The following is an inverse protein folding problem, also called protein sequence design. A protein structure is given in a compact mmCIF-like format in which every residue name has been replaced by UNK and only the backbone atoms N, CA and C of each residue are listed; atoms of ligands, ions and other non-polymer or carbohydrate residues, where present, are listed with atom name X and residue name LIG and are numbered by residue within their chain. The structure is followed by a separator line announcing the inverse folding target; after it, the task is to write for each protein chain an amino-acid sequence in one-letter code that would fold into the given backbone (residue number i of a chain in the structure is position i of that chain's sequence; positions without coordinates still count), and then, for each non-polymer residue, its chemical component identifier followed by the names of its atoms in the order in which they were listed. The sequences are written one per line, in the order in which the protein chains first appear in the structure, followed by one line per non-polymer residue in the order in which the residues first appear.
data_IF_103206286935
#
_entry.id   IF_103206286935
#
_cell.length_a   1.000
_cell.length_b   1.000
_cell.length_c   1.000
_cell.angle_alpha   90.00
_cell.angle_beta   90.00
_cell.angle_gamma   90.00
#
_symmetry.space_group_name_H-M   'P 1'
#
loop_
_entity.id
_entity.type
_entity.pdbx_description
1 polymer ?
#
# COMPACT_ATOMS: atom_id res chain seq x y z
N UNK A 1 2.19 1.47 -10.31
CA UNK A 1 3.55 1.70 -9.93
C UNK A 1 3.39 1.50 -8.04
N UNK A 2 4.90 0.60 -7.43
CA UNK A 2 5.06 1.07 -6.14
C UNK A 2 5.86 2.11 -5.59
N UNK A 3 5.51 2.90 -4.41
CA UNK A 3 6.05 3.90 -3.31
C UNK A 3 6.29 3.27 -2.24
N UNK A 4 7.69 3.29 -1.43
CA UNK A 4 7.80 3.10 -0.32
C UNK A 4 9.33 3.23 -0.03
N UNK A 5 9.57 3.54 1.14
CA UNK A 5 10.98 3.29 2.00
C UNK A 5 11.95 3.01 2.23
N UNK A 6 11.39 1.79 1.90
CA UNK A 6 12.42 0.72 2.14
C UNK A 6 12.42 -0.31 0.62
N UNK A 7 14.23 0.01 0.12
CA UNK A 7 14.77 -0.65 -0.55
C UNK A 7 13.65 -2.41 -1.20
N UNK A 8 14.07 -3.10 0.46
CA UNK A 8 13.82 -4.03 0.62
C UNK A 8 12.40 -4.50 -0.09
N UNK A 9 11.52 -3.98 0.13
CA UNK A 9 9.85 -3.75 0.18
C UNK A 9 10.15 -3.45 -1.55
N UNK A 10 10.52 -2.45 -2.46
CA UNK A 10 10.57 -2.14 -3.52
C UNK A 10 11.10 -3.71 -4.19
N UNK A 11 12.03 -4.08 -3.77
CA UNK A 11 13.12 -5.26 -4.57
C UNK A 11 12.08 -6.32 -4.37
N UNK A 12 11.04 -6.78 -3.68
CA UNK A 12 10.28 -7.24 -3.22
C UNK A 12 9.03 -7.38 -4.65
N UNK A 13 8.28 -6.48 -4.24
CA UNK A 13 7.39 -5.40 -4.85
C UNK A 13 7.76 -5.73 -6.41
N UNK A 14 8.89 -5.73 -7.20
CA UNK A 14 9.24 -5.80 -8.22
C UNK A 14 9.48 -7.08 -8.76
N UNK A 15 10.15 -8.63 -7.94
CA UNK A 15 9.73 -9.82 -7.85
C UNK A 15 8.36 -10.34 -8.27
N UNK A 16 7.05 -9.66 -7.30
CA UNK A 16 6.13 -9.62 -7.30
C UNK A 16 4.86 -8.66 -8.65
N UNK A 17 5.74 -8.73 -9.94
CA UNK A 17 5.15 -7.97 -10.73
C UNK A 17 4.40 -6.46 -10.86
N UNK A 18 5.62 -5.60 -9.81
CA UNK A 18 5.25 -4.07 -10.20
C UNK A 18 6.22 -3.66 -11.23
N UNK A 19 5.85 -2.89 -12.54
CA UNK A 19 6.08 -2.61 -13.57
C UNK A 19 7.29 -1.34 -13.28
N UNK A 20 7.01 -0.91 -11.68
CA UNK A 20 7.61 0.67 -11.27
C UNK A 20 7.61 0.57 -10.46
N UNK A 21 8.69 1.14 -9.34
CA UNK A 21 9.23 1.01 -8.25
C UNK A 21 9.83 2.79 -7.74
N UNK A 22 9.23 3.04 -6.92
CA UNK A 22 9.73 4.51 -6.30
C UNK A 22 9.93 4.51 -5.35
N UNK A 23 11.43 5.18 -5.00
CA UNK A 23 11.65 5.16 -3.53
C UNK A 23 11.52 6.56 -2.60
N UNK A 24 11.24 6.16 -1.96
CA UNK A 24 10.28 7.25 -1.30
C UNK A 24 11.36 8.31 -0.54
N UNK A 25 12.50 9.06 -0.64
CA UNK A 25 13.09 9.87 -0.39
C UNK A 25 12.53 11.88 0.02
N UNK A 26 11.55 11.66 -0.93
CA UNK A 26 11.02 13.15 -0.27
C UNK A 26 9.50 13.31 -1.49
N UNK A 27 8.28 13.89 -0.82
CA UNK A 27 7.26 14.30 -1.36
C UNK A 27 7.27 14.38 -2.77
N UNK A 28 8.27 15.96 -3.10
CA UNK A 28 8.14 16.19 -4.05
C UNK A 28 8.77 15.34 -5.09
N UNK A 29 9.95 14.57 -5.17
CA UNK A 29 10.11 13.54 -5.20
C UNK A 29 9.27 12.53 -6.40
N UNK A 30 8.43 11.72 -5.40
CA UNK A 30 7.48 10.96 -5.44
C UNK A 30 6.34 11.54 -6.21
N UNK A 31 6.04 12.52 -6.39
CA UNK A 31 5.24 13.47 -7.03
C UNK A 31 5.44 13.61 -8.28
N UNK A 32 6.89 14.00 -8.67
CA UNK A 32 7.40 14.15 -9.76
C UNK A 32 7.31 12.70 -10.67
N UNK A 33 7.93 12.23 -9.96
CA UNK A 33 8.47 10.69 -10.38
C UNK A 33 6.47 9.83 -11.26
N UNK A 34 6.00 9.96 -10.24
CA UNK A 34 4.28 9.34 -10.32
C UNK A 34 3.63 10.05 -11.57
N UNK A 35 4.12 11.01 -11.40
CA UNK A 35 3.45 12.33 -12.61
C UNK A 35 4.03 11.69 -14.09
N UNK A 36 5.35 11.81 -14.12
CA UNK A 36 5.98 10.76 -14.88
C UNK A 36 5.64 9.66 -16.03
N UNK A 37 5.89 8.65 -15.01
CA UNK A 37 5.51 7.76 -15.06
C UNK A 37 3.62 7.53 -15.90
N UNK A 38 2.65 8.14 -14.78
CA UNK A 38 1.82 7.79 -15.82
C UNK A 38 0.92 9.06 -16.44
N UNK A 39 1.70 10.08 -16.65
CA UNK A 39 1.44 10.78 -17.76
C UNK A 39 0.46 11.66 -17.19
N UNK A 40 0.62 12.31 -15.64
CA UNK A 40 -0.34 13.30 -15.11
C UNK A 40 -1.06 13.24 -13.67
N UNK A 41 -0.67 11.55 -13.45
CA UNK A 41 -1.25 11.57 -12.22
C UNK A 41 -1.62 9.86 -12.30
N UNK A 42 -2.17 9.07 -10.76
CA UNK A 42 -2.66 8.24 -10.93
C UNK A 42 -4.38 8.13 -10.97
N UNK A 43 -4.66 6.98 -11.94
CA UNK A 43 -5.97 7.10 -11.67
C UNK A 43 -6.78 6.05 -10.35
N UNK A 44 -5.93 5.46 -9.88
CA UNK A 44 -6.34 5.26 -8.38
C UNK A 44 -5.06 5.40 -7.31
N UNK A 45 -4.76 5.76 -6.55
CA UNK A 45 -4.22 5.26 -5.26
C UNK A 45 -4.60 4.64 -3.99
N UNK A 46 -4.06 3.47 -3.93
CA UNK A 46 -4.12 3.15 -2.76
C UNK A 46 -2.92 3.15 -1.66
N UNK A 47 -3.73 3.71 -0.63
CA UNK A 47 -2.63 4.12 0.62
C UNK A 47 -2.84 3.18 1.62
N UNK A 48 -1.76 1.92 1.83
CA UNK A 48 -1.98 1.51 2.87
C UNK A 48 -0.91 1.65 4.00
N UNK A 49 -0.33 2.89 3.85
CA UNK A 49 0.17 3.25 5.65
C UNK A 49 -0.97 4.11 6.24
N UNK A 50 -1.27 5.47 5.43
CA UNK A 50 -2.59 6.12 6.19
C UNK A 50 -2.23 6.75 6.82
N UNK A 51 -1.02 6.83 7.29
CA UNK A 51 -0.17 8.45 8.33
C UNK A 51 1.16 8.52 8.26
N UNK A 52 1.76 9.22 8.98
CA UNK A 52 2.94 9.56 8.29
C UNK A 52 3.98 10.27 7.35
N UNK A 53 2.32 10.94 6.53
CA UNK A 53 2.01 12.37 5.43
C UNK A 53 1.80 11.02 4.52
N UNK A 54 1.94 10.16 4.31
CA UNK A 54 1.61 9.11 2.92
C UNK A 54 -0.01 9.54 2.72
N UNK A 55 -1.29 9.87 3.68
CA UNK A 55 -2.17 10.18 3.59
C UNK A 55 -2.64 11.88 3.01
N UNK A 56 -1.47 12.57 3.44
CA UNK A 56 -1.26 13.77 2.45
C UNK A 56 -0.79 13.77 1.03
N UNK A 57 0.28 12.94 0.60
CA UNK A 57 0.69 13.02 -0.48
C UNK A 57 -0.23 12.10 -1.67
N UNK A 58 -0.82 10.70 -1.10
CA UNK A 58 -2.05 10.13 -1.78
C UNK A 58 -2.66 11.13 -3.03
N UNK A 59 -3.37 12.06 -2.29
CA UNK A 59 -3.78 12.87 -3.22
C UNK A 59 -3.42 13.59 -3.98
N UNK A 60 -1.57 14.30 -4.16
CA UNK A 60 -1.77 14.90 -4.91
C UNK A 60 -0.99 13.92 -6.08
N UNK A 61 -0.54 12.23 -5.92
CA UNK A 61 -0.31 11.80 -6.93
C UNK A 61 -1.78 11.00 -7.85
N UNK A 62 -3.08 11.89 -7.56
CA UNK A 62 -4.28 11.37 -8.56
C UNK A 62 -4.00 12.67 -9.94
N UNK A 63 -4.32 11.56 -10.42
CA UNK A 63 -4.96 13.11 -12.35
C UNK A 63 -6.60 13.41 -11.10
N UNK A 64 -6.91 14.45 -12.59
CA UNK A 64 -8.27 14.26 -12.16
C UNK A 64 -9.20 13.39 -12.35
N UNK A 65 -10.49 13.07 -11.38
CA UNK A 65 -11.14 12.29 -11.15
C UNK A 65 -10.88 11.12 -11.14
N UNK A 66 -9.41 10.90 -10.18
CA UNK A 66 -9.27 9.89 -9.63
C UNK A 66 -9.76 9.60 -7.92
N UNK A 67 -9.37 8.23 -7.78
CA UNK A 67 -9.72 8.37 -6.20
C UNK A 67 -8.44 7.75 -5.56
N UNK A 68 -8.53 8.29 -3.90
CA UNK A 68 -7.77 7.96 -2.84
C UNK A 68 -8.68 6.90 -2.32
N UNK A 69 -7.96 5.58 -2.24
CA UNK A 69 -8.97 4.72 -1.29
C UNK A 69 -7.20 4.60 -0.22
N UNK A 70 -8.25 4.92 0.78
CA UNK A 70 -7.24 4.78 2.58
C UNK A 70 -7.83 3.22 2.56
N UNK A 71 -6.53 2.39 2.94
CA UNK A 71 -6.48 0.71 3.62
C UNK A 71 -5.84 1.25 5.11
N UNK A 72 -4.45 1.93 5.47
CA UNK A 72 -3.99 2.09 5.95
C UNK A 72 -4.35 2.84 7.36
N UNK A 73 -4.15 3.27 8.62
CA UNK A 73 -4.81 4.12 9.47
C UNK A 73 -3.87 4.81 10.48
N UNK A 74 -4.07 5.65 11.10
CA UNK A 74 -3.03 6.49 12.36
C UNK A 74 -3.01 7.82 11.98
N UNK A 75 -2.96 8.70 10.76
CA UNK A 75 -2.88 9.87 10.24
C UNK A 75 -4.64 10.57 10.28
N UNK A 76 -4.57 11.20 9.58
CA UNK A 76 -5.95 12.71 8.99
C UNK A 76 -5.80 12.68 7.58
N UNK A 77 -6.33 12.48 7.08
CA UNK A 77 -6.61 12.59 5.29
C UNK A 77 -7.42 14.86 5.51
N UNK A 78 -6.50 15.81 5.37
CA UNK A 78 -6.84 16.86 5.03
C UNK A 78 -6.77 17.59 3.72
N UNK A 79 -8.08 17.94 3.00
CA UNK A 79 -8.05 18.29 1.78
C UNK A 79 -8.35 19.42 1.51
N UNK A 80 -7.90 21.29 1.29
CA UNK A 80 -8.92 21.39 0.78
C UNK A 80 -10.28 21.29 0.11
N UNK A 81 -11.64 21.53 0.27
CA UNK A 81 -12.48 21.58 -0.93
C UNK A 81 -12.79 21.84 -1.94
N UNK A 82 -11.85 23.22 -2.31
CA UNK A 82 -11.55 23.42 -3.86
C UNK A 82 -10.82 22.62 -4.63
N UNK A 83 -9.65 22.04 -4.38
CA UNK A 83 -9.24 20.63 -4.35
C UNK A 83 -9.87 19.74 -5.29
N UNK A 84 -10.50 19.01 -4.23
CA UNK A 84 -11.65 18.25 -4.00
C UNK A 84 -13.13 18.37 -5.30
N UNK A 85 -13.03 19.42 -5.35
CA UNK A 85 -14.29 19.81 -7.17
C UNK A 85 -13.73 20.14 -7.58
N UNK A 86 -12.39 20.86 -7.68
CA UNK A 86 -11.60 21.20 -8.76
C UNK A 86 -11.47 20.00 -9.57
N UNK A 87 -10.76 19.09 -9.29
CA UNK A 87 -10.35 17.81 -9.57
C UNK A 87 -11.18 16.66 -9.46
N UNK A 88 -12.53 17.23 -9.47
CA UNK A 88 -13.19 15.70 -9.37
C UNK A 88 -12.87 14.65 -8.30
N UNK A 89 -12.14 15.06 -7.17
CA UNK A 89 -11.58 13.46 -6.65
C UNK A 89 -12.48 12.81 -5.53
N UNK A 90 -12.08 11.63 -5.66
CA UNK A 90 -12.63 11.11 -4.84
C UNK A 90 -11.62 10.48 -3.23
N UNK A 91 -12.18 10.59 -1.95
CA UNK A 91 -11.63 9.51 -0.78
C UNK A 91 -12.24 9.04 -0.09
N UNK A 92 -12.09 7.78 -0.46
CA UNK A 92 -12.66 6.34 0.03
C UNK A 92 -12.09 5.43 0.83
N UNK A 93 -12.74 5.55 1.98
CA UNK A 93 -12.26 3.70 3.20
C UNK A 93 -12.27 2.53 2.71
N UNK A 94 -11.40 1.89 2.97
CA UNK A 94 -11.55 0.53 2.33
C UNK A 94 -10.65 -0.51 3.50
N UNK A 95 -11.43 -0.98 4.74
CA UNK A 95 -10.48 -1.92 5.76
C UNK A 95 -10.80 -3.32 5.62
N UNK A 96 -11.80 -3.85 4.92
CA UNK A 96 -12.03 -5.38 4.70
C UNK A 96 -12.71 -5.65 3.79
N UNK A 97 -12.96 -7.13 3.10
CA UNK A 97 -14.04 -7.06 2.44
C UNK A 97 -14.90 -7.71 3.18
N UNK A 98 -16.54 -8.09 2.02
CA UNK A 98 -17.45 -8.96 2.26
C UNK A 98 -16.87 -10.53 1.88
N UNK A 99 -17.86 -11.63 2.61
CA UNK A 99 -17.80 -12.79 2.31
C UNK A 99 -17.37 -13.30 0.97
N UNK A 100 -18.33 -12.23 -0.29
CA UNK A 100 -17.80 -12.66 -1.14
C UNK A 100 -16.36 -12.46 -2.05
N UNK A 101 -15.85 -11.49 -1.42
CA UNK A 101 -14.64 -11.06 -1.91
C UNK A 101 -13.97 -11.82 -1.19
N UNK A 102 -13.55 -12.92 0.31
CA UNK A 102 -12.95 -13.52 0.75
C UNK A 102 -13.01 -14.72 -0.54
N UNK A 103 -14.58 -15.50 -0.77
CA UNK A 103 -14.19 -16.21 -1.71
C UNK A 103 -13.95 -16.23 -3.05
N UNK A 104 -14.23 -15.26 -3.21
CA UNK A 104 -13.36 -14.69 -5.19
C UNK A 104 -11.83 -14.90 -4.75
N UNK A 105 -11.15 -14.03 -3.40
CA UNK A 105 -9.71 -14.10 -3.04
C UNK A 105 -9.24 -15.27 -2.96
N UNK A 106 -10.32 -16.34 -2.07
CA UNK A 106 -9.45 -17.89 -2.08
C UNK A 106 -9.37 -18.77 -3.40
N UNK A 107 -10.27 -18.06 -4.22
CA UNK A 107 -10.19 -18.81 -5.90
C UNK A 107 -9.22 -18.10 -6.68
N UNK A 108 -9.01 -16.87 -6.43
CA UNK A 108 -7.56 -16.78 -6.86
C UNK A 108 -6.10 -17.27 -6.49
N UNK A 109 -6.30 -17.13 -5.19
CA UNK A 109 -5.21 -18.00 -4.71
C UNK A 109 -5.24 -19.61 -5.04
N UNK A 110 -6.16 -20.05 -4.82
CA UNK A 110 -6.45 -21.68 -5.74
C UNK A 110 -5.49 -21.85 -7.31
N UNK A 111 -6.11 -20.34 -7.64
CA UNK A 111 -5.41 -20.44 -9.30
C UNK A 111 -4.05 -20.15 -9.32
N UNK A 112 -3.38 -19.75 -8.14
CA UNK A 112 -1.83 -19.46 -7.87
C UNK A 112 -1.59 -18.09 -8.48
N UNK A 113 -2.68 -16.86 -8.39
CA UNK A 113 -2.68 -15.52 -9.38
C UNK A 113 -2.15 -14.90 -7.75
N UNK A 114 -2.63 -14.95 -6.78
CA UNK A 114 -2.06 -14.63 -5.36
C UNK A 114 -0.94 -15.25 -4.59
N UNK A 115 0.12 -14.79 -4.33
CA UNK A 115 0.53 -15.43 -3.51
C UNK A 115 1.06 -14.67 -2.29
N UNK A 116 1.16 -15.28 -0.93
CA UNK A 116 1.69 -14.80 0.24
C UNK A 116 3.30 -15.15 0.11
N UNK A 117 3.65 -13.99 1.14
CA UNK A 117 5.03 -13.99 1.56
C UNK A 117 4.95 -14.20 3.20
N UNK A 118 5.41 -15.16 3.80
CA UNK A 118 5.01 -15.72 4.59
C UNK A 118 6.51 -15.87 5.43
N UNK A 119 6.70 -15.49 6.80
CA UNK A 119 7.58 -15.96 7.62
C UNK A 119 7.03 -17.00 8.98
N UNK A 120 7.35 -18.33 8.75
CA UNK A 120 6.66 -19.21 9.69
C UNK A 120 7.20 -19.27 11.28
N UNK A 121 6.82 -19.35 12.19
CA UNK A 121 7.59 -19.03 13.64
C UNK A 121 6.83 -20.36 14.34
N UNK A 122 7.25 -21.16 14.99
CA UNK A 122 6.66 -22.27 16.02
C UNK A 122 6.07 -21.50 17.40
N UNK A 123 4.67 -21.46 17.75
CA UNK A 123 4.03 -20.57 19.05
C UNK A 123 4.57 -20.65 19.88
N UNK A 124 5.49 -20.83 20.48
CA UNK A 124 6.29 -20.72 21.37
C UNK A 124 7.79 -19.60 21.77
N UNK A 125 7.97 -19.46 19.81
CA UNK A 125 8.55 -18.45 20.11
C UNK A 125 8.04 -16.85 18.94
N UNK A 126 6.65 -16.93 19.59
CA UNK A 126 5.83 -15.47 19.07
C UNK A 126 6.59 -14.42 19.92
N UNK A 127 7.19 -14.53 20.78
CA UNK A 127 8.39 -13.22 21.27
C UNK A 127 9.30 -13.11 20.59
N UNK A 128 9.67 -13.55 19.66
CA UNK A 128 11.18 -13.66 18.48
C UNK A 128 10.25 -13.19 17.04
N UNK A 129 9.03 -13.40 17.02
CA UNK A 129 8.27 -13.10 15.81
C UNK A 129 7.48 -11.47 15.70
N UNK A 130 7.39 -11.49 17.45
CA UNK A 130 7.13 -9.95 17.50
C UNK A 130 8.61 -8.95 17.73
N UNK A 131 9.66 -9.15 18.43
CA UNK A 131 10.83 -8.62 18.20
C UNK A 131 11.66 -8.65 17.02
N UNK A 132 11.12 -9.31 15.63
CA UNK A 132 11.81 -9.35 14.13
C UNK A 132 10.97 -8.52 13.57
N UNK A 133 9.25 -8.50 14.18
CA UNK A 133 8.89 -7.64 13.30
C UNK A 133 8.81 -5.70 13.96
N UNK A 134 8.81 -5.74 15.12
CA UNK A 134 9.60 -3.83 15.78
C UNK A 134 11.02 -4.09 15.11
N UNK A 135 11.65 -4.83 15.01
CA UNK A 135 13.08 -4.13 14.32
C UNK A 135 12.84 -4.63 12.82
N UNK A 136 11.64 -4.64 12.02
CA UNK A 136 11.85 -5.09 10.59
C UNK A 136 12.29 -5.75 10.10
N UNK A 137 12.99 -6.78 10.98
CA UNK A 137 13.57 -8.52 10.24
C UNK A 137 12.91 -8.85 9.60
N UNK A 138 11.19 -9.10 9.71
CA UNK A 138 9.66 -9.96 9.35
C UNK A 138 9.82 -9.10 8.27
N UNK A 139 9.75 -9.92 7.09
CA UNK A 139 9.42 -9.44 5.31
C UNK A 139 8.11 -10.11 5.32
N UNK A 140 7.16 -9.57 4.95
CA UNK A 140 5.38 -10.29 4.49
C UNK A 140 4.57 -10.48 5.79
N UNK A 141 4.37 -11.58 6.14
CA UNK A 141 3.46 -12.08 7.43
C UNK A 141 4.39 -12.96 8.17
N UNK A 142 4.55 -12.62 9.68
CA UNK A 142 4.50 -13.53 10.37
C UNK A 142 3.25 -14.73 10.57
N UNK A 143 3.57 -15.85 10.92
CA UNK A 143 2.49 -16.93 10.79
C UNK A 143 3.08 -18.47 12.25
N UNK A 144 2.40 -17.96 13.28
CA UNK A 144 2.53 -18.65 14.41
C UNK A 144 1.83 -20.49 14.30
N UNK A 145 2.46 -21.26 14.20
CA UNK A 145 2.40 -22.74 13.80
C UNK A 145 2.25 -23.18 15.38
N UNK A 146 0.93 -23.70 15.71
CA UNK A 146 1.28 -25.01 17.12
C UNK A 146 2.48 -25.96 17.14
#
# INVERSE_FOLDING_TARGET
TVVDRSEKALELAATLGAHHTVLATSDAEVESRVMEITGGGAHVVFDFVGESGAELLAPKLLRGRGSHYVIGYGGTVSLPTIDIISREINVIGNLVGTYTDLVELMTLTAQGRVTLHTAVYPLDAALDAIADLEAGRLIGRGILVP
#
